data_IF_316383956075
#
_entry.id   IF_316383956075
#
_cell.length_a   1.000
_cell.length_b   1.000
_cell.length_c   1.000
_cell.angle_alpha   90.00
_cell.angle_beta   90.00
_cell.angle_gamma   90.00
#
_symmetry.space_group_name_H-M   'P 1'
#
loop_
_entity.id
_entity.type
_entity.pdbx_description
1 polymer ?
#
# COMPACT_ATOMS: atom_id res chain seq x y z
N UNK A 1 6.90 -10.52 6.53
CA UNK A 1 8.43 -10.45 6.92
C UNK A 1 9.15 -11.66 6.25
N UNK A 2 8.95 -13.19 6.62
CA UNK A 2 9.83 -13.61 6.57
C UNK A 2 10.20 -14.80 4.98
N UNK A 3 8.84 -14.20 3.34
CA UNK A 3 8.87 -14.82 2.24
C UNK A 3 9.64 -13.69 1.57
N UNK A 4 9.25 -12.55 1.40
CA UNK A 4 9.89 -11.63 0.19
C UNK A 4 11.03 -11.45 0.79
N UNK A 5 11.43 -11.37 2.11
CA UNK A 5 12.54 -10.92 2.60
C UNK A 5 13.99 -12.54 2.12
N UNK A 6 13.22 -13.52 2.30
CA UNK A 6 13.69 -14.75 1.87
C UNK A 6 14.18 -14.67 0.53
N UNK A 7 12.91 -14.37 -0.15
CA UNK A 7 13.09 -14.09 -1.53
C UNK A 7 14.27 -13.19 -2.05
N UNK A 8 14.64 -11.76 -1.18
CA UNK A 8 15.57 -11.40 -1.30
C UNK A 8 16.91 -11.13 -0.92
N UNK A 9 16.61 -12.27 0.24
CA UNK A 9 18.14 -12.54 0.58
C UNK A 9 18.77 -13.83 0.00
N UNK A 10 17.65 -14.82 -0.84
CA UNK A 10 18.07 -15.77 -1.67
C UNK A 10 18.66 -14.53 -2.99
N UNK A 11 18.40 -13.74 -2.96
CA UNK A 11 19.14 -12.44 -4.37
C UNK A 11 20.02 -11.68 -3.80
N UNK A 12 19.95 -11.49 -2.59
CA UNK A 12 21.00 -10.47 -2.32
C UNK A 12 22.82 -11.37 -2.12
N UNK A 13 23.30 -10.60 -2.94
CA UNK A 13 24.52 -11.23 -2.93
C UNK A 13 24.88 -11.29 -4.78
N UNK A 14 24.02 -11.25 -5.12
CA UNK A 14 24.09 -11.33 -6.86
C UNK A 14 22.74 -10.26 -7.59
N UNK A 15 23.17 -8.68 -7.60
CA UNK A 15 22.65 -8.47 -8.89
C UNK A 15 22.39 -8.96 -10.05
N UNK A 16 23.59 -9.28 -10.08
CA UNK A 16 23.49 -10.47 -11.85
C UNK A 16 22.70 -11.54 -11.86
N UNK A 17 22.08 -11.85 -10.99
CA UNK A 17 21.27 -12.91 -10.46
C UNK A 17 19.73 -12.27 -10.86
N UNK A 18 18.88 -11.21 -10.79
CA UNK A 18 17.98 -11.07 -11.32
C UNK A 18 17.48 -10.35 -12.61
N UNK A 19 19.37 -9.70 -13.19
CA UNK A 19 19.04 -9.61 -14.64
C UNK A 19 18.97 -10.87 -15.39
N UNK A 20 20.06 -12.23 -14.72
CA UNK A 20 20.19 -13.36 -15.29
C UNK A 20 18.88 -14.20 -15.55
N UNK A 21 18.23 -14.26 -14.62
CA UNK A 21 16.98 -14.91 -13.45
C UNK A 21 16.24 -14.07 -15.08
N UNK A 22 16.14 -13.09 -15.13
CA UNK A 22 14.68 -11.93 -15.91
C UNK A 22 14.89 -12.59 -17.28
N UNK A 23 15.98 -12.00 -17.56
CA UNK A 23 16.45 -12.67 -19.07
C UNK A 23 16.50 -14.19 -19.01
N UNK A 24 17.01 -15.27 -18.87
CA UNK A 24 16.75 -16.78 -19.07
C UNK A 24 15.03 -16.82 -19.00
N UNK A 25 14.26 -16.21 -18.10
CA UNK A 25 12.57 -16.33 -18.16
C UNK A 25 11.96 -15.62 -19.29
N UNK A 26 12.92 -14.38 -19.70
CA UNK A 26 12.63 -13.68 -21.02
C UNK A 26 12.58 -14.31 -22.23
N UNK A 27 13.38 -15.07 -22.47
CA UNK A 27 13.87 -16.07 -23.30
C UNK A 27 13.08 -17.77 -23.77
N UNK A 28 12.65 -17.62 -22.95
CA UNK A 28 11.56 -18.79 -22.39
C UNK A 28 9.70 -19.11 -21.95
N UNK A 29 9.59 -17.88 -21.64
CA UNK A 29 7.73 -17.65 -21.66
C UNK A 29 7.43 -16.43 -22.43
N UNK A 30 6.31 -16.84 -22.83
CA UNK A 30 5.66 -15.83 -24.17
C UNK A 30 5.16 -14.69 -22.81
N UNK A 31 4.52 -13.32 -23.45
CA UNK A 31 4.53 -12.32 -23.16
C UNK A 31 3.63 -12.00 -22.03
N UNK A 32 2.18 -12.84 -21.90
CA UNK A 32 1.49 -13.17 -21.50
C UNK A 32 1.66 -13.77 -20.00
N UNK A 33 2.88 -14.52 -20.40
CA UNK A 33 3.27 -15.13 -18.99
C UNK A 33 3.84 -14.49 -18.64
N UNK A 34 5.32 -13.45 -19.01
CA UNK A 34 5.54 -12.39 -17.89
C UNK A 34 4.58 -11.63 -17.78
N UNK A 35 3.43 -11.20 -18.32
CA UNK A 35 2.38 -10.00 -17.00
C UNK A 35 2.39 -11.05 -16.15
N UNK A 36 2.12 -11.98 -16.01
CA UNK A 36 1.32 -12.68 -14.69
C UNK A 36 2.54 -12.85 -13.68
N UNK A 37 3.43 -13.47 -14.30
CA UNK A 37 5.08 -12.90 -13.10
C UNK A 37 5.04 -12.00 -12.76
N UNK A 38 5.10 -10.62 -13.29
CA UNK A 38 4.85 -9.25 -12.90
C UNK A 38 4.01 -8.99 -12.34
N UNK A 39 2.45 -9.62 -12.23
CA UNK A 39 1.52 -9.84 -11.40
C UNK A 39 1.28 -10.29 -10.13
N UNK A 40 2.33 -11.46 -9.58
CA UNK A 40 2.54 -12.07 -8.64
C UNK A 40 3.42 -11.18 -8.44
N UNK A 41 4.48 -10.97 -8.52
CA UNK A 41 5.50 -10.03 -8.14
C UNK A 41 4.74 -8.80 -7.24
N UNK A 42 3.99 -7.80 -7.71
CA UNK A 42 3.10 -7.47 -7.05
C UNK A 42 2.06 -7.66 -5.73
N UNK A 43 1.79 -8.96 -6.01
CA UNK A 43 0.75 -9.76 -5.20
C UNK A 43 1.68 -10.29 -3.55
N UNK A 44 2.77 -10.29 -4.07
CA UNK A 44 3.86 -10.99 -3.37
C UNK A 44 4.42 -9.77 -1.95
N UNK A 45 4.42 -8.50 -3.33
CA UNK A 45 5.22 -7.61 -2.52
C UNK A 45 4.18 -6.93 -1.63
N UNK A 46 3.05 -6.90 -2.20
CA UNK A 46 1.82 -6.29 -1.07
C UNK A 46 1.20 -7.10 -0.47
N UNK A 47 1.73 -8.13 -0.07
CA UNK A 47 1.21 -9.63 0.67
C UNK A 47 1.64 -9.20 1.90
N UNK A 48 3.03 -8.06 2.34
CA UNK A 48 4.04 -7.87 3.15
C UNK A 48 3.19 -6.29 3.52
N UNK A 49 2.11 -6.20 2.91
CA UNK A 49 1.33 -4.54 3.40
C UNK A 49 1.67 -3.27 2.36
N UNK A 50 2.54 -2.97 2.96
CA UNK A 50 2.86 -1.39 2.38
C UNK A 50 3.78 -1.61 1.60
N UNK A 51 3.63 -2.13 -0.09
CA UNK A 51 5.07 -2.25 -1.29
C UNK A 51 5.80 -0.56 -0.52
N UNK A 52 7.10 -1.40 -0.21
CA UNK A 52 8.10 0.44 -0.05
C UNK A 52 8.86 1.04 -1.68
N UNK A 53 9.12 1.83 -1.67
CA UNK A 53 9.77 2.83 -2.97
C UNK A 53 11.09 1.74 -3.49
N UNK A 54 11.52 1.02 -2.86
CA UNK A 54 12.68 0.28 -2.99
C UNK A 54 12.09 -1.21 -3.42
N UNK A 55 10.65 -1.78 -3.13
CA UNK A 55 10.22 -3.24 -4.08
C UNK A 55 9.77 -2.13 -5.17
N UNK A 56 8.90 -1.24 -5.55
CA UNK A 56 8.86 -0.96 -6.55
C UNK A 56 10.11 -0.61 -7.56
N UNK A 57 11.40 -0.11 -7.44
CA UNK A 57 12.51 0.05 -8.13
C UNK A 57 12.78 -1.80 -8.62
N UNK A 58 12.83 -2.33 -7.76
CA UNK A 58 13.33 -3.97 -8.05
C UNK A 58 11.75 -4.20 -9.08
N UNK A 59 11.00 -4.23 -8.70
CA UNK A 59 9.49 -4.90 -9.77
C UNK A 59 9.67 -4.22 -11.43
N UNK A 60 9.96 -2.84 -11.04
CA UNK A 60 10.49 -2.00 -12.03
C UNK A 60 11.41 -2.59 -12.97
N UNK A 61 12.73 -2.60 -12.34
CA UNK A 61 13.58 -3.27 -12.82
C UNK A 61 13.72 -4.66 -13.85
N UNK A 62 12.92 -5.48 -12.99
CA UNK A 62 12.57 -7.16 -14.11
C UNK A 62 11.48 -6.70 -14.87
N UNK A 63 10.30 -5.74 -14.64
CA UNK A 63 9.61 -5.28 -16.13
C UNK A 63 10.35 -4.93 -17.08
N UNK A 64 11.23 -4.19 -17.23
CA UNK A 64 12.14 -3.59 -18.15
C UNK A 64 13.28 -4.95 -18.62
N UNK A 65 13.61 -6.05 -18.04
CA UNK A 65 14.31 -7.05 -18.38
C UNK A 65 13.28 -8.05 -19.05
N UNK A 66 11.86 -7.98 -18.24
CA UNK A 66 10.93 -8.68 -19.10
C UNK A 66 10.49 -8.15 -20.58
N UNK A 67 10.78 -7.27 -20.72
CA UNK A 67 10.64 -6.15 -22.54
C UNK A 67 9.04 -5.76 -21.51
N UNK A 68 8.46 -5.52 -21.04
CA UNK A 68 6.97 -5.32 -20.61
C UNK A 68 6.69 -3.56 -21.01
N UNK A 69 5.87 -3.79 -21.45
CA UNK A 69 5.60 -2.06 -21.85
C UNK A 69 5.25 -1.04 -20.63
N UNK A 70 5.75 -0.10 -20.43
CA UNK A 70 5.34 0.96 -19.39
C UNK A 70 3.84 1.14 -19.28
N UNK A 71 2.85 1.06 -20.32
CA UNK A 71 1.69 0.67 -20.12
C UNK A 71 1.27 -0.14 -19.23
N UNK A 72 1.36 -1.72 -19.68
CA UNK A 72 1.17 -3.02 -19.13
C UNK A 72 1.97 -2.65 -17.28
N UNK A 73 3.21 -2.39 -17.34
CA UNK A 73 3.42 -1.94 -16.16
C UNK A 73 2.48 -1.19 -15.20
N UNK A 74 2.21 -0.02 -15.45
CA UNK A 74 1.38 0.90 -14.79
C UNK A 74 -0.50 0.43 -14.90
N UNK A 75 -0.77 -0.61 -15.71
CA UNK A 75 -2.18 -1.54 -15.81
C UNK A 75 -1.68 -2.00 -14.85
N UNK A 76 -0.70 -2.70 -14.27
CA UNK A 76 -0.56 -3.97 -13.31
C UNK A 76 -0.65 -3.39 -11.77
N UNK A 77 0.70 -2.09 -12.21
CA UNK A 77 0.63 -1.18 -10.97
C UNK A 77 -0.54 -1.57 -10.48
N UNK A 78 -1.82 -0.28 -11.25
CA UNK A 78 -2.63 0.08 -10.55
C UNK A 78 -3.77 -0.69 -10.38
N UNK A 79 -3.77 -2.26 -10.36
CA UNK A 79 -4.41 -2.97 -9.95
C UNK A 79 -4.37 -3.62 -8.59
N UNK A 80 -3.28 -3.48 -8.06
CA UNK A 80 -2.36 -3.42 -6.57
C UNK A 80 -2.85 -2.41 -5.53
N UNK A 81 -3.37 -1.04 -6.20
CA UNK A 81 -3.93 0.24 -5.74
C UNK A 81 -2.47 0.86 -5.00
N UNK A 82 -2.33 1.77 -5.68
CA UNK A 82 -1.53 2.86 -5.02
C UNK A 82 -2.24 3.01 -3.55
N UNK A 83 -0.98 3.01 -2.48
CA UNK A 83 -1.72 3.31 -0.96
C UNK A 83 -2.03 4.87 -0.93
N UNK A 84 -1.59 5.29 -2.34
CA UNK A 84 -2.04 6.77 -2.25
C UNK A 84 -3.52 7.33 -2.24
N UNK A 85 -4.17 5.75 -3.03
CA UNK A 85 -5.82 6.74 -2.81
C UNK A 85 -6.78 6.28 -1.22
N UNK A 86 -5.77 5.14 -0.93
CA UNK A 86 -6.45 4.92 0.91
C UNK A 86 -5.89 5.89 1.62
N UNK A 87 -4.61 6.61 1.50
CA UNK A 87 -4.02 7.67 2.43
C UNK A 87 -4.80 8.88 1.94
N UNK A 88 -5.05 9.42 0.78
CA UNK A 88 -5.98 10.38 0.27
C UNK A 88 -6.89 10.37 1.10
N UNK A 89 -7.86 8.73 1.20
CA UNK A 89 -8.97 8.24 2.18
C UNK A 89 -8.65 8.55 3.17
N UNK A 90 -7.63 8.26 3.66
CA UNK A 90 -7.24 8.43 5.36
C UNK A 90 -7.13 10.17 5.80
N UNK A 91 -6.75 10.75 5.04
CA UNK A 91 -6.36 12.35 5.14
C UNK A 91 -7.85 12.72 4.91
N UNK A 92 -8.62 12.24 4.21
CA UNK A 92 -10.16 12.94 3.81
C UNK A 92 -10.80 12.43 4.83
N UNK A 93 -11.02 11.08 5.71
CA UNK A 93 -11.13 10.64 6.72
C UNK A 93 -11.07 11.59 8.34
N UNK A 94 -10.23 12.05 7.92
CA UNK A 94 -9.61 13.17 8.66
C UNK A 94 -10.01 14.44 8.41
N UNK A 95 -10.44 14.81 7.79
CA UNK A 95 -11.06 16.11 7.24
C UNK A 95 -9.75 17.33 6.71
N UNK A 96 -8.47 16.54 6.22
CA UNK A 96 -7.13 17.43 5.93
C UNK A 96 -6.64 17.13 4.94
N UNK A 97 -5.57 18.19 4.78
CA UNK A 97 -4.92 18.24 3.33
C UNK A 97 -3.58 16.72 3.76
N UNK A 98 -3.45 16.46 2.68
CA UNK A 98 -1.80 15.48 2.87
C UNK A 98 -0.82 16.57 3.01
N UNK A 99 -0.81 17.91 3.08
CA UNK A 99 0.42 18.70 3.41
C UNK A 99 0.29 18.67 4.53
N UNK A 100 -0.93 18.33 5.59
CA UNK A 100 -1.17 18.36 6.68
C UNK A 100 0.76 18.12 7.43
N UNK A 101 1.09 19.08 8.60
CA UNK A 101 1.97 19.00 9.49
C UNK A 101 1.73 17.38 10.39
N UNK A 102 2.12 16.88 10.92
CA UNK A 102 2.10 15.73 11.88
C UNK A 102 1.03 16.46 13.32
N UNK A 103 1.47 17.90 13.69
CA UNK A 103 1.05 18.56 14.79
C UNK A 103 -0.42 18.60 14.11
N UNK A 104 -1.02 18.65 13.16
CA UNK A 104 -2.25 18.84 12.69
C UNK A 104 -2.72 17.49 12.40
N UNK A 105 -2.37 16.57 11.98
CA UNK A 105 -3.23 15.35 11.98
C UNK A 105 -3.09 15.29 13.57
N UNK A 106 -2.28 14.90 14.35
CA UNK A 106 -2.70 14.48 15.91
C UNK A 106 -3.91 15.34 16.40
N UNK A 107 -4.10 16.90 16.22
CA UNK A 107 -5.38 17.58 16.50
C UNK A 107 -6.00 17.11 15.89
N UNK A 108 -6.10 17.16 14.31
CA UNK A 108 -7.56 16.42 13.60
C UNK A 108 -8.12 14.89 14.12
N UNK A 109 -6.92 14.19 14.24
CA UNK A 109 -7.47 12.57 14.97
C UNK A 109 -8.07 13.01 16.29
N UNK A 110 -8.00 14.17 17.42
CA UNK A 110 -8.22 14.11 18.70
C UNK A 110 -9.56 14.82 18.42
N UNK A 111 -9.96 15.87 17.40
CA UNK A 111 -11.48 16.23 17.51
C UNK A 111 -12.07 15.55 16.66
N UNK A 112 -11.74 14.46 16.16
CA UNK A 112 -12.31 13.68 15.39
C UNK A 112 -13.46 12.48 16.49
N UNK A 113 -11.75 12.11 17.06
CA UNK A 113 -12.64 10.81 17.84
C UNK A 113 -13.41 11.56 19.16
N UNK A 114 -13.04 12.94 19.30
CA UNK A 114 -14.18 13.28 20.45
C UNK A 114 -15.02 13.38 20.12
N UNK A 115 -15.56 14.00 18.59
CA UNK A 115 -16.67 14.31 17.57
C UNK A 115 -17.46 13.00 17.87
N UNK A 116 -16.62 11.31 17.39
CA UNK A 116 -17.65 10.12 17.52
C UNK A 116 -17.66 9.63 18.48
N UNK A 117 -16.54 9.71 19.33
CA UNK A 117 -16.75 8.99 20.46
C UNK A 117 -18.39 8.34 21.32
N UNK A 118 -18.12 6.86 21.17
CA UNK A 118 -19.20 6.31 21.87
C UNK A 118 -19.96 7.02 22.61
N UNK A 119 -19.28 7.44 23.96
CA UNK A 119 -19.85 8.19 25.29
C UNK A 119 -20.43 9.26 25.01
N UNK A 120 -20.04 9.60 23.72
CA UNK A 120 -21.09 11.32 23.34
C UNK A 120 -22.15 10.98 22.57
N UNK A 121 -22.19 10.35 22.00
CA UNK A 121 -23.22 9.45 21.10
C UNK A 121 -24.05 8.45 22.22
N UNK A 122 -24.67 9.22 23.01
CA UNK A 122 -25.74 8.67 23.80
C UNK A 122 -27.18 9.37 22.86
N UNK A 123 -27.33 7.96 21.91
CA UNK A 123 -28.82 7.71 21.37
C UNK A 123 -29.22 6.51 21.64
N UNK A 124 -30.86 6.50 22.01
CA UNK A 124 -31.37 5.77 21.81
C UNK A 124 -31.26 4.30 20.53
N UNK A 125 -31.07 5.28 19.68
CA UNK A 125 -31.35 4.77 18.03
C UNK A 125 -29.84 3.97 18.25
N UNK A 126 -30.36 2.65 17.70
CA UNK A 126 -29.06 1.41 17.61
C UNK A 126 -28.11 1.78 16.31
N UNK A 127 -29.07 1.71 15.26
CA UNK A 127 -28.27 2.35 13.85
C UNK A 127 -27.09 3.57 14.06
N UNK A 128 -27.19 4.63 14.74
CA UNK A 128 -27.24 5.96 14.87
C UNK A 128 -25.62 5.40 16.71
N UNK A 129 -25.87 4.61 16.81
CA UNK A 129 -24.56 4.26 17.80
C UNK A 129 -23.73 3.47 17.20
N UNK A 130 -24.55 2.49 16.09
CA UNK A 130 -23.59 1.66 14.90
C UNK A 130 -22.62 2.37 14.45
N UNK A 131 -23.02 3.62 13.48
CA UNK A 131 -22.97 4.59 12.75
C UNK A 131 -21.69 5.58 13.36
N UNK A 132 -21.76 6.10 14.37
CA UNK A 132 -20.94 6.51 15.42
C UNK A 132 -19.51 6.06 16.03
N UNK A 133 -19.56 4.77 16.09
CA UNK A 133 -18.38 3.39 16.00
C UNK A 133 -18.04 3.26 15.03
N UNK A 134 -18.62 2.81 13.78
CA UNK A 134 -17.72 2.68 12.35
C UNK A 134 -17.07 3.84 12.09
N UNK A 135 -17.61 5.07 12.32
CA UNK A 135 -17.08 6.19 11.95
C UNK A 135 -15.59 6.28 13.25
N UNK A 136 -15.36 6.29 14.74
CA UNK A 136 -14.64 6.54 15.52
C UNK A 136 -13.38 5.33 14.90
N UNK A 137 -13.59 3.90 14.36
CA UNK A 137 -13.17 2.97 14.21
C UNK A 137 -12.42 3.44 12.41
N UNK A 138 -13.15 4.05 11.90
CA UNK A 138 -12.38 4.57 10.34
C UNK A 138 -11.33 5.74 11.34
N UNK A 139 -12.14 6.51 11.60
CA UNK A 139 -11.16 8.23 12.18
C UNK A 139 -9.52 6.84 13.02
N UNK A 140 -9.57 6.25 13.78
CA UNK A 140 -8.60 5.24 13.93
C UNK A 140 -7.77 4.87 13.42
N UNK A 141 -7.71 3.95 12.11
CA UNK A 141 -7.05 3.43 10.85
C UNK A 141 -6.33 4.50 10.14
N UNK A 142 -7.29 5.31 10.30
CA UNK A 142 -7.09 6.22 8.88
C UNK A 142 -5.87 7.24 9.79
N UNK A 143 -5.83 7.63 11.14
CA UNK A 143 -5.06 8.13 12.11
C UNK A 143 -3.47 6.84 11.89
N UNK A 144 -3.91 5.62 12.47
CA UNK A 144 -2.84 4.92 12.02
C UNK A 144 -1.76 4.72 10.66
N UNK A 145 -2.44 5.16 9.51
CA UNK A 145 -1.94 4.61 8.24
C UNK A 145 -1.45 5.67 7.91
N UNK A 146 -1.92 7.10 8.37
CA UNK A 146 -0.94 8.40 7.97
C UNK A 146 0.19 8.24 9.29
N UNK A 147 0.20 7.69 10.37
CA UNK A 147 1.30 7.82 10.74
C UNK A 147 2.10 6.98 10.35
N UNK A 148 2.37 5.46 10.06
CA UNK A 148 3.00 4.49 9.25
C UNK A 148 3.38 4.98 8.41
N UNK A 149 3.04 5.58 7.22
CA UNK A 149 3.69 6.46 5.94
C UNK A 149 4.59 6.95 6.14
N UNK A 150 4.48 8.27 7.56
CA UNK A 150 4.89 8.99 7.84
C UNK A 150 6.06 8.53 9.04
N UNK A 151 6.65 7.16 9.03
CA UNK A 151 7.22 6.77 10.17
C UNK A 151 7.45 6.95 10.95
N UNK A 152 6.24 7.44 11.93
CA UNK A 152 6.36 7.94 13.34
C UNK A 152 5.37 7.15 14.33
#
# INVERSE_FOLDING_TARGET
MLFFERFNELLKGREIFTQRVSLYLYSRTSYEVRLQILHFLFAIAQADGIIKESQYYKIHEISRFFRISERDFASIKAMFGQRDSQILDAYTVLEIDKSATDAEVKKAYREMAKKYHPDKVISQDEAIRKGAEEKFKQVQRAYEQIMKERGN
#
